data_IF_791265181264
#
_entry.id   IF_791265181264
#
_cell.length_a   1.000
_cell.length_b   1.000
_cell.length_c   1.000
_cell.angle_alpha   90.00
_cell.angle_beta   90.00
_cell.angle_gamma   90.00
#
_symmetry.space_group_name_H-M   'P 1'
#
loop_
_entity.id
_entity.type
_entity.pdbx_description
1 polymer ?
#
# COMPACT_ATOMS: atom_id res chain seq x y z
N UNK A 1 -7.11 -13.37 59.84
CA UNK A 1 -7.96 -12.47 58.56
C UNK A 1 -6.51 -12.39 57.72
N UNK A 2 -6.31 -13.74 57.02
CA UNK A 2 -4.92 -13.97 55.75
C UNK A 2 -5.69 -14.63 54.83
N UNK A 3 -6.51 -13.63 53.69
CA UNK A 3 -7.04 -14.56 52.23
C UNK A 3 -6.08 -14.31 51.08
N UNK A 4 -5.75 -15.81 50.87
CA UNK A 4 -4.55 -15.83 49.90
C UNK A 4 -5.63 -16.11 48.94
N UNK A 5 -5.77 -14.76 47.81
CA UNK A 5 -6.37 -15.13 46.45
C UNK A 5 -4.97 -15.26 44.90
N UNK A 6 -4.43 -16.46 45.01
CA UNK A 6 -3.99 -16.47 44.12
C UNK A 6 -4.36 -16.73 42.75
N UNK A 7 -4.55 -15.72 42.14
CA UNK A 7 -4.48 -16.08 40.47
C UNK A 7 -5.26 -17.34 39.69
N UNK A 8 -6.08 -17.29 38.91
CA UNK A 8 -6.07 -18.24 38.18
C UNK A 8 -6.94 -17.48 36.71
N UNK A 9 -6.49 -17.70 35.42
CA UNK A 9 -7.42 -17.53 34.03
C UNK A 9 -7.76 -16.29 33.93
N UNK A 10 -6.90 -15.37 33.67
CA UNK A 10 -7.00 -14.73 32.71
C UNK A 10 -7.14 -15.89 31.23
N UNK A 11 -8.47 -16.17 30.74
CA UNK A 11 -8.70 -16.31 29.36
C UNK A 11 -7.88 -16.18 28.69
N UNK A 12 -7.34 -16.51 27.76
CA UNK A 12 -6.03 -15.95 26.31
C UNK A 12 -7.35 -15.80 25.57
N UNK A 13 -7.36 -14.64 25.43
CA UNK A 13 -8.73 -14.17 24.90
C UNK A 13 -7.96 -14.37 23.31
N UNK A 14 -8.03 -15.47 22.49
CA UNK A 14 -8.70 -15.15 21.05
C UNK A 14 -8.30 -14.52 20.14
N UNK A 15 -6.86 -15.16 20.34
CA UNK A 15 -5.86 -15.01 18.58
C UNK A 15 -6.57 -15.97 17.49
N UNK A 16 -7.51 -15.39 16.83
CA UNK A 16 -8.14 -15.55 15.25
C UNK A 16 -7.43 -14.86 14.66
N UNK A 17 -6.04 -15.16 14.53
CA UNK A 17 -5.05 -14.41 13.55
C UNK A 17 -5.92 -14.54 12.22
N UNK A 18 -6.63 -14.12 11.90
CA UNK A 18 -7.47 -14.22 10.53
C UNK A 18 -5.83 -13.15 9.54
N UNK A 19 -5.63 -14.51 8.99
CA UNK A 19 -4.63 -13.80 7.50
C UNK A 19 -5.57 -12.89 6.88
N UNK A 20 -5.72 -11.80 6.86
CA UNK A 20 -6.47 -10.93 6.01
C UNK A 20 -5.66 -10.36 5.10
N UNK A 21 -6.59 -11.27 3.89
CA UNK A 21 -6.30 -10.92 3.06
C UNK A 21 -6.55 -9.29 2.25
N UNK A 22 -5.72 -8.63 2.15
CA UNK A 22 -6.00 -7.32 1.44
C UNK A 22 -5.95 -6.87 0.59
N UNK A 23 -6.87 -6.88 -0.41
CA UNK A 23 -6.76 -6.48 -2.08
C UNK A 23 -5.39 -5.80 -2.40
N UNK A 24 -4.93 -6.14 -3.72
CA UNK A 24 -3.92 -5.46 -4.14
C UNK A 24 -4.09 -4.28 -5.09
N UNK A 25 -3.89 -2.77 -4.51
CA UNK A 25 -3.99 -1.47 -5.15
C UNK A 25 -2.36 -1.19 -5.80
N UNK A 26 -3.14 0.03 -6.77
CA UNK A 26 -1.90 0.40 -8.01
C UNK A 26 -1.78 1.80 -7.33
N UNK A 27 -0.40 2.50 -7.76
CA UNK A 27 -0.38 3.48 -7.34
C UNK A 27 -0.48 4.49 -8.81
N UNK A 28 -0.98 5.39 -8.51
CA UNK A 28 -1.14 6.18 -9.91
C UNK A 28 -0.27 7.28 -10.59
N UNK A 29 0.33 8.01 -9.35
CA UNK A 29 1.31 8.80 -9.44
C UNK A 29 2.60 8.47 -9.09
N UNK A 30 3.61 8.70 -9.33
CA UNK A 30 5.12 8.38 -8.95
C UNK A 30 5.08 9.29 -7.63
N UNK A 31 5.75 9.49 -6.97
CA UNK A 31 6.39 9.83 -5.68
C UNK A 31 4.87 10.14 -4.18
N UNK A 32 4.22 9.05 -5.00
CA UNK A 32 3.06 9.26 -3.92
C UNK A 32 3.56 9.51 -2.26
N UNK A 33 2.81 10.06 -1.45
CA UNK A 33 3.29 10.34 -0.13
C UNK A 33 2.66 8.86 0.71
N UNK A 34 3.03 8.23 1.21
CA UNK A 34 2.84 7.49 2.33
C UNK A 34 2.78 7.78 4.13
N UNK A 35 2.12 8.11 4.42
CA UNK A 35 2.04 8.80 5.52
C UNK A 35 1.92 8.24 7.23
N UNK A 36 2.29 8.75 7.91
CA UNK A 36 2.04 7.47 9.48
C UNK A 36 0.42 8.68 9.69
N UNK A 37 0.00 9.47 9.52
CA UNK A 37 -1.53 9.84 10.04
C UNK A 37 -2.29 10.52 8.97
N UNK A 38 -3.39 10.56 8.57
CA UNK A 38 -4.28 11.56 7.17
C UNK A 38 -4.16 13.02 7.72
N UNK A 39 -3.03 13.15 7.54
CA UNK A 39 -2.78 14.69 7.62
C UNK A 39 -1.70 15.35 6.63
N UNK A 40 -2.09 16.02 5.84
CA UNK A 40 -0.55 17.22 4.89
C UNK A 40 0.81 17.03 5.74
N UNK A 41 0.15 17.50 7.07
CA UNK A 41 1.63 17.81 7.91
C UNK A 41 2.29 16.75 8.36
N UNK A 42 1.27 15.32 8.56
CA UNK A 42 1.88 14.53 9.55
C UNK A 42 2.95 14.14 8.66
N UNK A 43 3.96 13.21 9.37
CA UNK A 43 4.88 12.64 8.92
C UNK A 43 4.81 11.56 7.75
N UNK A 44 5.90 11.89 6.52
CA UNK A 44 5.80 11.17 5.43
C UNK A 44 7.44 9.87 5.91
N UNK A 45 6.35 8.88 5.60
CA UNK A 45 6.94 7.42 5.77
C UNK A 45 7.61 6.85 4.56
N UNK A 46 7.37 7.58 3.69
CA UNK A 46 8.22 6.92 2.36
C UNK A 46 7.38 7.91 1.22
N UNK A 47 8.25 7.34 0.14
CA UNK A 47 7.76 7.64 -1.22
C UNK A 47 7.41 6.42 -1.90
N UNK A 48 5.96 6.17 -2.83
CA UNK A 48 5.63 5.20 -2.95
C UNK A 48 5.72 5.54 -4.95
N UNK A 49 6.11 4.71 -5.41
CA UNK A 49 6.43 4.49 -7.13
C UNK A 49 5.30 3.38 -7.60
N UNK A 50 4.91 3.22 -9.36
CA UNK A 50 4.09 2.79 -9.35
C UNK A 50 4.48 1.47 -9.74
N UNK A 51 5.58 0.90 -9.08
CA UNK A 51 6.17 -0.91 -9.03
C UNK A 51 5.90 -0.84 -7.69
N UNK A 52 4.94 -0.28 -6.98
CA UNK A 52 5.33 -0.81 -5.42
C UNK A 52 3.91 -1.17 -5.10
N UNK A 53 4.10 -2.58 -4.44
CA UNK A 53 2.94 -3.16 -4.24
C UNK A 53 2.30 -2.91 -2.64
N UNK A 54 1.27 -2.30 -2.99
CA UNK A 54 0.46 -1.30 -2.06
C UNK A 54 -0.61 -2.25 -1.76
N UNK A 55 -1.24 -2.71 -0.70
CA UNK A 55 -2.28 -3.74 -0.34
C UNK A 55 -3.50 -2.53 0.38
N UNK A 56 -4.72 -2.50 -0.12
CA UNK A 56 -5.39 -1.97 0.76
C UNK A 56 -6.20 -2.72 1.99
N UNK A 57 -6.11 -1.86 3.06
CA UNK A 57 -6.77 -2.12 4.34
C UNK A 57 -7.91 -1.60 4.34
N UNK A 58 -8.38 -0.28 4.31
CA UNK A 58 -9.99 -0.13 3.88
C UNK A 58 -9.95 1.44 3.79
N UNK A 59 -10.98 2.02 3.19
CA UNK A 59 -11.21 3.57 3.21
C UNK A 59 -11.44 4.61 4.41
N UNK A 60 -10.64 5.74 4.50
CA UNK A 60 -10.69 6.11 5.80
C UNK A 60 -11.74 7.16 5.73
N UNK A 61 -11.50 7.89 4.71
CA UNK A 61 -12.55 9.08 4.03
C UNK A 61 -12.56 8.97 2.76
N UNK A 62 -12.81 10.67 2.01
CA UNK A 62 -12.86 10.76 1.03
C UNK A 62 -12.00 11.42 0.54
N UNK A 63 -10.93 11.75 1.46
CA UNK A 63 -9.05 12.02 0.89
C UNK A 63 -8.38 10.83 1.46
N UNK A 64 -8.42 10.09 2.51
CA UNK A 64 -6.98 9.45 2.66
C UNK A 64 -8.07 7.71 2.73
N UNK A 65 -6.77 6.70 2.05
CA UNK A 65 -7.21 5.16 2.42
C UNK A 65 -5.92 5.06 2.98
N UNK A 66 -6.06 3.79 4.24
CA UNK A 66 -5.94 3.45 4.82
C UNK A 66 -5.10 1.52 3.97
N UNK A 67 -3.73 1.94 4.33
CA UNK A 67 -2.89 1.06 3.10
C UNK A 67 -1.64 0.12 3.79
N UNK A 68 -1.31 -0.92 3.87
CA UNK A 68 0.13 -1.41 4.11
C UNK A 68 0.98 -1.54 3.43
N UNK A 69 1.99 -0.80 3.09
CA UNK A 69 3.11 -0.86 2.36
C UNK A 69 4.41 -1.79 3.33
N UNK A 70 5.06 -3.05 2.59
CA UNK A 70 5.76 -4.01 3.21
C UNK A 70 5.83 -4.14 4.38
N UNK A 71 4.24 -4.65 4.57
CA UNK A 71 3.91 -4.76 6.03
C UNK A 71 3.57 -3.96 7.01
N UNK A 72 4.05 -2.48 6.51
CA UNK A 72 3.67 -1.08 7.32
C UNK A 72 2.54 -1.05 7.18
N UNK A 73 1.49 -0.24 7.98
CA UNK A 73 0.43 0.01 8.19
C UNK A 73 0.51 2.18 7.92
N UNK A 74 -0.19 2.53 6.97
CA UNK A 74 -0.12 3.74 6.68
C UNK A 74 -1.18 4.63 6.21
N UNK A 75 -0.95 5.64 5.69
CA UNK A 75 -2.07 6.52 4.99
C UNK A 75 -1.87 7.00 3.47
N UNK A 76 -2.48 7.14 2.29
CA UNK A 76 -1.94 7.50 1.37
C UNK A 76 -3.41 8.09 0.55
N UNK A 77 -3.22 9.39 -0.08
CA UNK A 77 -4.40 10.07 -0.43
C UNK A 77 -5.12 9.43 -1.43
N UNK A 78 -6.27 9.43 -1.57
CA UNK A 78 -7.63 8.52 -2.42
C UNK A 78 -7.00 8.77 -4.06
N UNK A 79 -6.91 9.98 -4.13
CA UNK A 79 -6.62 10.05 -5.82
C UNK A 79 -5.09 9.60 -6.23
N UNK A 80 -4.03 8.87 -5.21
CA UNK A 80 -2.89 8.70 -5.76
C UNK A 80 -3.15 7.13 -6.00
N UNK A 81 -4.26 6.48 -5.53
CA UNK A 81 -4.12 4.94 -5.67
C UNK A 81 -5.55 4.84 -6.65
N UNK A 82 -5.55 3.31 -6.85
CA UNK A 82 -6.93 3.20 -7.99
C UNK A 82 -6.63 1.38 -7.79
N UNK A 83 -7.83 0.62 -7.97
CA UNK A 83 -8.29 -0.25 -7.45
C UNK A 83 -7.96 -1.19 -9.49
N UNK A 84 -7.83 -0.73 -10.21
CA UNK A 84 -7.64 -0.86 -11.60
C UNK A 84 -6.06 -0.31 -11.85
N UNK A 85 -5.38 -1.46 -12.71
CA UNK A 85 -3.80 -1.44 -12.89
C UNK A 85 -4.11 -0.16 -14.06
N UNK A 86 -2.96 1.02 -13.56
CA UNK A 86 -2.94 1.76 -14.82
C UNK A 86 -2.63 1.26 -16.11
N UNK A 87 -2.80 1.55 -17.26
CA UNK A 87 -2.23 1.42 -18.73
C UNK A 87 -1.47 2.41 -18.59
N UNK A 88 -0.79 3.60 -18.44
CA UNK A 88 0.40 4.41 -18.24
C UNK A 88 1.60 3.84 -19.12
N UNK A 89 2.10 2.38 -18.46
CA UNK A 89 3.18 1.80 -19.26
C UNK A 89 3.32 1.63 -20.64
N UNK A 90 2.87 2.59 -21.65
CA UNK A 90 2.95 2.62 -22.87
C UNK A 90 3.49 3.71 -23.89
N UNK A 91 3.98 4.85 -22.96
CA UNK A 91 4.90 6.60 -23.69
C UNK A 91 5.63 6.80 -22.93
N UNK A 92 7.07 5.82 -22.61
CA UNK A 92 7.99 6.56 -22.24
C UNK A 92 8.85 5.20 -23.00
N UNK A 93 9.24 4.96 -24.11
CA UNK A 93 10.43 4.34 -24.38
C UNK A 93 9.76 4.12 -26.07
N UNK A 94 9.75 5.25 -26.67
CA UNK A 94 9.84 5.23 -28.33
C UNK A 94 10.91 5.80 -28.61
N UNK A 95 11.97 6.47 -28.55
CA UNK A 95 12.72 6.92 -29.07
C UNK A 95 14.33 5.84 -29.03
N UNK A 96 13.74 4.75 -29.94
CA UNK A 96 15.02 3.95 -30.33
C UNK A 96 14.97 4.41 -32.01
N UNK A 97 16.01 5.23 -32.17
CA UNK A 97 16.38 5.22 -33.85
C UNK A 97 16.02 3.99 -34.61
N UNK A 98 15.03 4.34 -35.71
CA UNK A 98 14.75 2.87 -36.69
C UNK A 98 16.44 2.91 -36.87
N UNK A 99 17.07 1.83 -36.72
CA UNK A 99 18.20 1.28 -37.69
C UNK A 99 17.62 0.35 -38.73
N UNK A 100 17.37 0.84 -39.91
CA UNK A 100 17.19 -0.02 -40.99
C UNK A 100 18.60 -1.12 -40.82
N UNK A 101 17.28 -2.43 -40.91
CA UNK A 101 18.26 -3.80 -41.36
C UNK A 101 18.04 -4.32 -42.84
N UNK A 102 17.88 -3.92 -43.63
CA UNK A 102 17.93 -4.26 -45.44
C UNK A 102 18.88 -5.91 -44.91
N UNK A 103 18.31 -7.03 -45.43
CA UNK A 103 19.29 -7.96 -45.87
C UNK A 103 18.44 -9.14 -45.90
N UNK A 104 18.08 -9.78 -47.40
CA UNK A 104 17.82 -10.80 -48.44
C UNK A 104 17.44 -11.83 -47.47
N UNK A 105 16.49 -12.45 -48.39
CA UNK A 105 16.55 -13.67 -48.50
C UNK A 105 15.40 -13.86 -49.76
#
# INVERSE_FOLDING_TARGET
>A
MKKLWITALIIIQTGWVLAQTYPTIYVRHENAKFYKQPAYRAEVMGLLQLTDQVQMVRKFNDRWVIVKVNGQPGYVERWNVTKKLSRQKRKSTSNVPLIVVEKQN
#
